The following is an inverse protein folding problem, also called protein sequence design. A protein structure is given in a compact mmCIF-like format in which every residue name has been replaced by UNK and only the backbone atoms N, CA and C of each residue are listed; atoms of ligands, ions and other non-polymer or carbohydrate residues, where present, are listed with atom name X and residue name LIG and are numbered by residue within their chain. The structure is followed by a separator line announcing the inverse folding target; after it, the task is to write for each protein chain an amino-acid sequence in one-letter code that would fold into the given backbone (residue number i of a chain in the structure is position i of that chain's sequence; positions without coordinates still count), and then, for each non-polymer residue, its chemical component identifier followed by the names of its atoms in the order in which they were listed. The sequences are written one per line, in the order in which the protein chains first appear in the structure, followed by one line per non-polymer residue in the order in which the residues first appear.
data_IF_065384265094
#
_entry.id   IF_065384265094
#
_cell.length_a   1.000
_cell.length_b   1.000
_cell.length_c   1.000
_cell.angle_alpha   90.00
_cell.angle_beta   90.00
_cell.angle_gamma   90.00
#
_symmetry.space_group_name_H-M   'P 1'
#
loop_
_entity.id
_entity.type
_entity.pdbx_description
1 polymer ?
#
# COMPACT_ATOMS: atom_id res chain seq x y z
N UNK A 1 -26.62 -17.62 10.59
CA UNK A 1 -26.03 -15.88 10.04
C UNK A 1 -25.10 -16.01 9.87
N UNK A 2 -24.57 -15.72 8.61
CA UNK A 2 -22.65 -16.36 8.34
C UNK A 2 -22.45 -14.36 8.45
N UNK A 3 -21.74 -14.23 9.78
CA UNK A 3 -20.99 -12.63 9.96
C UNK A 3 -20.23 -12.50 8.58
N UNK A 4 -20.91 -12.20 8.03
CA UNK A 4 -19.36 -11.52 6.75
C UNK A 4 -18.13 -10.56 7.56
N UNK A 5 -17.26 -11.91 7.64
CA UNK A 5 -15.44 -11.15 7.82
C UNK A 5 -15.50 -10.36 6.54
N UNK A 6 -15.80 -9.21 6.44
CA UNK A 6 -14.56 -8.56 5.29
C UNK A 6 -13.88 -8.47 5.60
N UNK A 7 -12.52 -8.60 5.01
CA UNK A 7 -11.08 -8.40 5.11
C UNK A 7 -10.77 -6.96 4.83
N UNK A 8 -9.35 -6.62 5.62
CA UNK A 8 -9.08 -5.46 5.70
C UNK A 8 -7.88 -5.43 4.75
N UNK A 9 -8.64 -5.17 3.40
CA UNK A 9 -7.23 -5.24 2.01
C UNK A 9 -7.58 -4.17 1.27
N UNK A 10 -6.74 -3.57 0.79
CA UNK A 10 -6.63 -2.62 -0.16
C UNK A 10 -8.16 -1.11 -0.30
N UNK A 11 -8.52 -0.23 -1.32
CA UNK A 11 -9.07 0.37 -1.42
C UNK A 11 -10.72 -0.38 -1.59
N UNK A 12 -11.39 0.01 -1.18
CA UNK A 12 -12.46 -0.98 -1.07
C UNK A 12 -13.23 -0.57 -2.57
N UNK A 13 -12.61 -1.07 -3.56
CA UNK A 13 -13.29 -1.08 -5.00
C UNK A 13 -14.51 -1.77 -5.17
N UNK A 14 -15.15 -2.51 -4.02
CA UNK A 14 -16.97 -2.99 -3.87
C UNK A 14 -17.84 -1.83 -3.93
N UNK A 15 -17.43 -0.54 -3.79
CA UNK A 15 -18.32 0.97 -3.52
C UNK A 15 -18.17 1.92 -4.29
N UNK A 16 -18.51 2.15 -5.33
CA UNK A 16 -19.24 3.33 -5.49
C UNK A 16 -20.67 3.13 -5.36
N UNK A 17 -20.93 3.43 -3.77
CA UNK A 17 -22.10 3.80 -3.52
C UNK A 17 -22.26 5.19 -2.90
N UNK A 18 -22.48 5.94 -3.54
CA UNK A 18 -23.19 7.98 -3.29
C UNK A 18 -23.91 7.93 -2.04
N UNK A 19 -23.59 7.13 -1.27
CA UNK A 19 -23.68 7.49 0.07
C UNK A 19 -22.51 8.38 1.12
N UNK A 20 -22.60 9.10 1.42
CA UNK A 20 -21.71 10.02 2.12
C UNK A 20 -20.93 9.17 3.15
N UNK A 21 -19.87 9.04 3.25
CA UNK A 21 -18.94 8.04 4.11
C UNK A 21 -19.63 8.42 5.25
N UNK A 22 -19.93 7.46 5.72
CA UNK A 22 -20.79 6.85 7.13
C UNK A 22 -19.66 7.61 8.42
N UNK A 23 -20.15 8.35 9.37
CA UNK A 23 -19.58 8.58 10.60
C UNK A 23 -18.55 7.32 11.55
N UNK A 24 -20.05 6.37 11.19
CA UNK A 24 -18.90 4.91 11.15
C UNK A 24 -17.65 4.61 10.68
N UNK A 25 -17.96 4.81 9.27
CA UNK A 25 -16.55 4.73 8.08
C UNK A 25 -15.46 5.65 8.89
N UNK A 26 -16.15 6.61 8.88
CA UNK A 26 -14.67 8.20 9.43
C UNK A 26 -13.87 7.42 10.50
N UNK A 27 -14.95 7.23 11.76
CA UNK A 27 -14.42 6.66 13.21
C UNK A 27 -13.97 5.68 12.72
N UNK A 28 -13.70 4.61 12.19
CA UNK A 28 -13.17 3.32 11.63
C UNK A 28 -11.67 3.90 11.20
N UNK A 29 -11.71 4.26 10.20
CA UNK A 29 -10.30 4.99 9.38
C UNK A 29 -9.71 5.62 10.45
N UNK A 30 -10.37 6.68 11.31
CA UNK A 30 -9.25 7.67 12.39
C UNK A 30 -8.55 6.28 13.16
N UNK A 31 -9.57 5.73 14.45
CA UNK A 31 -9.13 4.10 14.93
C UNK A 31 -7.95 3.36 14.18
N UNK A 32 -8.04 2.92 13.08
CA UNK A 32 -7.10 2.93 12.56
C UNK A 32 -6.02 3.17 12.18
N UNK A 33 -5.62 4.70 11.51
CA UNK A 33 -4.42 5.11 11.99
C UNK A 33 -3.74 5.59 12.99
N UNK A 34 -4.83 5.67 14.24
CA UNK A 34 -4.17 5.91 15.03
C UNK A 34 -3.24 4.50 16.10
N UNK A 35 -3.89 3.53 16.27
CA UNK A 35 -3.44 1.95 16.20
C UNK A 35 -2.21 1.82 15.14
N UNK A 36 -2.29 2.02 13.81
CA UNK A 36 -0.29 1.59 12.97
C UNK A 36 -0.06 3.04 13.41
N UNK A 37 0.20 4.12 13.90
CA UNK A 37 1.19 4.85 14.63
C UNK A 37 1.57 4.26 15.19
N UNK A 38 0.74 3.99 16.86
CA UNK A 38 1.10 3.10 18.02
C UNK A 38 2.14 2.04 17.52
N UNK A 39 1.58 1.35 16.60
CA UNK A 39 2.07 0.05 16.43
C UNK A 39 3.64 0.39 15.45
N UNK A 40 3.81 1.42 14.51
CA UNK A 40 5.07 1.51 14.33
C UNK A 40 5.94 2.15 15.08
N UNK A 41 5.51 3.26 16.05
CA UNK A 41 6.51 4.07 17.09
C UNK A 41 6.53 3.12 17.56
N UNK A 42 6.03 1.60 18.52
CA UNK A 42 6.56 0.94 19.60
C UNK A 42 7.36 -0.39 18.65
N UNK A 43 7.19 -0.52 17.32
CA UNK A 43 8.43 -1.47 16.84
C UNK A 43 9.45 -0.89 15.76
N UNK A 44 10.06 0.72 16.26
CA UNK A 44 10.81 1.63 15.61
C UNK A 44 11.59 1.36 17.53
N UNK A 45 10.82 1.74 18.74
CA UNK A 45 11.63 1.83 19.72
C UNK A 45 11.85 0.39 20.39
N UNK A 46 11.44 -0.50 19.97
CA UNK A 46 11.77 -2.02 20.57
C UNK A 46 11.93 -3.18 20.18
N UNK A 47 11.81 -3.36 18.66
CA UNK A 47 11.40 -4.29 17.75
C UNK A 47 10.31 -4.44 17.70
N UNK A 48 9.67 -5.59 16.51
CA UNK A 48 8.19 -5.95 16.48
C UNK A 48 8.37 -7.54 17.50
N UNK A 49 9.59 -7.89 17.56
CA UNK A 49 9.24 -9.34 18.35
C UNK A 49 9.14 -8.99 19.92
N UNK A 50 9.68 -7.74 20.33
CA UNK A 50 9.64 -7.30 21.60
C UNK A 50 8.32 -6.64 22.27
N UNK A 51 7.03 -6.07 20.71
CA UNK A 51 6.54 -5.74 21.23
C UNK A 51 5.15 -6.30 20.74
N UNK A 52 3.73 -6.26 21.65
CA UNK A 52 2.65 -7.06 21.77
C UNK A 52 1.47 -6.60 21.51
N UNK A 53 0.73 -7.19 21.11
CA UNK A 53 -0.61 -6.46 20.96
C UNK A 53 -1.54 -5.73 22.03
N UNK A 54 -0.88 -6.43 22.85
CA UNK A 54 -1.96 -5.60 24.65
C UNK A 54 -0.59 -4.01 24.35
N UNK A 55 0.02 -4.32 24.56
CA UNK A 55 0.84 -2.74 24.82
C UNK A 55 0.63 -2.07 23.56
N UNK A 56 0.15 -2.39 22.45
CA UNK A 56 -0.46 -1.93 21.36
C UNK A 56 -1.74 -1.11 21.39
N UNK A 57 -2.52 -2.24 21.91
CA UNK A 57 -4.22 -1.65 22.36
C UNK A 57 -4.13 -1.10 23.52
N UNK A 58 -3.07 -0.85 24.01
CA UNK A 58 -3.15 0.08 25.91
C UNK A 58 -2.67 1.14 25.11
N UNK A 59 -1.57 1.30 24.75
CA UNK A 59 -1.25 2.86 23.96
C UNK A 59 -2.27 3.00 23.02
N UNK A 60 -3.05 2.76 22.45
CA UNK A 60 -4.26 2.81 21.24
C UNK A 60 -5.20 3.46 21.86
N UNK A 61 -5.34 3.29 23.25
CA UNK A 61 -7.19 3.04 24.01
C UNK A 61 -8.04 2.27 23.96
N UNK A 62 -7.88 0.99 23.23
CA UNK A 62 -8.47 0.33 22.91
C UNK A 62 -8.50 -1.01 23.56
N UNK A 63 -8.81 -2.04 23.71
CA UNK A 63 -9.01 -3.37 23.92
C UNK A 63 -8.48 -4.32 23.17
N UNK A 64 -7.50 -5.37 23.61
CA UNK A 64 -7.31 -6.25 22.13
C UNK A 64 -8.26 -7.03 21.88
N UNK A 65 -9.09 -7.08 22.09
CA UNK A 65 -10.35 -7.72 21.72
C UNK A 65 -10.98 -6.86 20.68
N UNK A 66 -11.18 -5.58 20.57
CA UNK A 66 -11.19 -4.57 19.90
C UNK A 66 -9.83 -4.23 18.87
N UNK A 67 -8.42 -4.36 18.97
CA UNK A 67 -7.40 -4.66 17.67
C UNK A 67 -7.98 -5.37 17.26
N UNK A 68 -8.05 -6.59 17.41
CA UNK A 68 -8.31 -7.98 16.68
C UNK A 68 -9.50 -7.85 15.60
N UNK A 69 -10.31 -6.98 15.77
CA UNK A 69 -11.33 -6.74 14.78
C UNK A 69 -11.23 -5.81 13.50
N UNK A 70 -10.29 -5.10 13.90
CA UNK A 70 -9.64 -4.08 12.97
C UNK A 70 -8.07 -5.04 12.05
N UNK A 71 -7.39 -5.79 13.13
CA UNK A 71 -5.86 -6.29 12.54
C UNK A 71 -6.19 -7.35 12.79
N UNK A 72 -5.43 -8.50 11.80
CA UNK A 72 -5.67 -9.84 11.77
C UNK A 72 -4.30 -10.34 12.55
N UNK A 73 -3.11 -9.21 12.80
CA UNK A 73 -1.76 -9.31 13.46
C UNK A 73 -1.45 -7.67 13.93
N UNK A 74 -0.45 -8.07 14.77
CA UNK A 74 0.49 -6.71 14.69
C UNK A 74 1.26 -5.94 13.92
N UNK A 75 1.98 -6.70 13.17
CA UNK A 75 2.75 -6.68 11.75
C UNK A 75 1.71 -5.37 10.72
N UNK A 76 0.62 -6.41 10.65
CA UNK A 76 -0.87 -5.65 9.52
C UNK A 76 -1.08 -4.05 10.43
N UNK A 77 -0.89 -4.27 11.46
CA UNK A 77 -1.75 -2.60 12.22
C UNK A 77 -0.44 -1.28 11.52
N UNK A 78 0.89 -2.24 11.68
CA UNK A 78 1.83 -0.72 11.16
C UNK A 78 1.91 -0.42 9.54
N UNK A 79 0.85 -1.41 8.86
CA UNK A 79 0.50 -1.17 7.01
C UNK A 79 -0.59 -0.72 6.78
N UNK A 80 -1.43 0.36 8.02
CA UNK A 80 -2.18 1.01 7.42
C UNK A 80 -2.08 1.95 6.50
N UNK A 81 -3.01 2.07 5.48
CA UNK A 81 -2.77 2.87 4.21
C UNK A 81 -3.41 5.12 4.55
N UNK A 82 -3.11 4.91 4.10
CA UNK A 82 -3.99 6.85 4.30
C UNK A 82 -5.06 6.80 3.44
N UNK A 83 -6.33 6.80 3.97
CA UNK A 83 -7.62 6.54 3.38
C UNK A 83 -7.82 7.68 2.30
N UNK A 84 -7.04 9.16 2.28
CA UNK A 84 -7.83 9.85 1.04
C UNK A 84 -6.64 9.52 -0.37
N UNK A 85 -5.66 8.91 -0.04
CA UNK A 85 -4.77 8.14 -1.10
C UNK A 85 -5.73 6.89 -1.77
N UNK A 86 -6.36 6.07 -1.05
CA UNK A 86 -6.65 4.95 -1.13
C UNK A 86 -8.30 5.09 -1.87
N UNK A 87 -8.97 6.47 -1.27
CA UNK A 87 -10.11 6.26 -2.20
C UNK A 87 -10.22 7.35 -3.54
N UNK A 88 -9.04 8.00 -3.63
CA UNK A 88 -8.15 8.50 -5.24
C UNK A 88 -7.77 7.74 -5.97
N UNK A 89 -7.11 6.63 -5.39
CA UNK A 89 -6.36 5.31 -6.02
C UNK A 89 -7.68 4.61 -6.86
N UNK A 90 -8.39 4.25 -6.42
CA UNK A 90 -10.05 3.69 -6.72
C UNK A 90 -10.55 4.95 -6.98
N UNK A 91 -10.53 5.67 -7.34
CA UNK A 91 -11.30 6.62 -8.25
C UNK A 91 -10.44 6.74 -9.68
N UNK A 92 -9.47 6.70 -9.61
CA UNK A 92 -8.68 6.50 -10.90
C UNK A 92 -8.34 5.22 -11.46
N UNK A 93 -8.53 3.78 -10.86
CA UNK A 93 -8.69 2.48 -11.14
C UNK A 93 -10.56 2.71 -11.99
N UNK A 94 -11.10 2.99 -11.15
CA UNK A 94 -12.82 3.14 -11.75
C UNK A 94 -12.43 3.69 -13.64
N UNK A 95 -11.69 5.01 -13.25
CA UNK A 95 -11.80 6.02 -14.47
C UNK A 95 -11.22 5.25 -15.74
N UNK A 96 -10.48 3.29 -15.78
CA UNK A 96 -9.35 3.34 -16.28
C UNK A 96 -10.25 2.80 -18.19
N UNK A 97 -9.74 3.35 -19.04
CA UNK A 97 -10.53 3.65 -20.45
C UNK A 97 -10.37 2.28 -20.85
N UNK A 98 -11.36 1.41 -21.25
CA UNK A 98 -11.01 0.24 -22.06
C UNK A 98 -9.89 0.54 -23.69
N UNK A 99 -10.44 1.56 -23.98
CA UNK A 99 -9.66 2.38 -25.38
C UNK A 99 -8.31 2.56 -25.67
N UNK A 100 -7.33 2.43 -23.94
CA UNK A 100 -6.26 2.86 -23.80
C UNK A 100 -5.67 1.39 -23.27
N UNK A 101 -4.13 1.38 -23.50
CA UNK A 101 -2.98 0.34 -22.57
C UNK A 101 -3.15 0.09 -21.24
N UNK A 102 -3.58 -0.86 -20.55
CA UNK A 102 -3.76 -1.13 -19.13
C UNK A 102 -2.58 -1.15 -18.58
N UNK A 103 -1.23 -1.07 -18.43
CA UNK A 103 -0.12 -0.71 -18.49
C UNK A 103 0.44 0.65 -17.75
N UNK A 104 0.21 1.38 -19.12
CA UNK A 104 0.58 2.67 -19.13
C UNK A 104 -0.82 3.75 -18.00
N UNK A 105 -1.84 3.06 -17.90
CA UNK A 105 -2.83 3.77 -16.99
C UNK A 105 -2.38 3.32 -15.35
N UNK A 106 -2.21 2.19 -15.51
CA UNK A 106 -1.82 1.77 -13.83
C UNK A 106 -0.21 1.86 -13.49
N UNK A 107 0.61 2.40 -14.86
CA UNK A 107 1.86 3.20 -14.09
C UNK A 107 1.59 5.11 -13.84
N UNK A 108 0.77 5.31 -14.79
CA UNK A 108 0.42 6.65 -14.68
C UNK A 108 -0.12 6.68 -12.91
N UNK A 109 -1.06 6.11 -12.47
CA UNK A 109 -1.43 5.76 -11.04
C UNK A 109 -0.40 5.88 -10.13
N UNK A 110 0.59 5.22 -10.56
CA UNK A 110 1.54 5.10 -9.77
C UNK A 110 2.60 6.11 -9.79
N UNK A 111 2.49 6.98 -10.42
CA UNK A 111 3.03 8.28 -10.30
C UNK A 111 2.28 9.33 -9.53
N UNK A 112 0.82 9.12 -9.77
CA UNK A 112 0.53 10.22 -8.67
C UNK A 112 0.53 9.36 -7.41
N UNK A 113 0.30 8.73 -6.84
CA UNK A 113 1.04 7.99 -5.68
C UNK A 113 2.16 8.25 -4.93
N UNK A 114 3.04 8.13 -6.09
CA UNK A 114 4.80 7.93 -5.29
C UNK A 114 4.60 10.14 -5.34
N UNK A 115 4.45 10.35 -6.32
CA UNK A 115 3.89 12.04 -6.32
C UNK A 115 3.82 12.47 -4.88
N UNK A 116 2.36 12.21 -4.38
CA UNK A 116 1.61 12.52 -3.05
C UNK A 116 2.57 11.82 -1.75
N UNK A 117 3.59 11.01 -2.27
CA UNK A 117 4.26 11.28 -0.94
C UNK A 117 5.47 12.17 -0.60
N UNK A 118 5.75 13.38 -1.67
CA UNK A 118 6.88 14.37 -1.68
C UNK A 118 8.21 14.15 -1.31
N UNK A 119 8.66 12.93 -1.60
CA UNK A 119 9.77 12.24 -1.42
C UNK A 119 10.27 12.48 0.33
N UNK A 120 8.75 12.27 1.09
CA UNK A 120 8.93 11.75 2.73
C UNK A 120 8.50 13.10 2.97
N UNK A 121 8.70 13.63 2.61
CA UNK A 121 7.46 15.44 3.44
C UNK A 121 6.15 15.15 3.71
N UNK A 122 5.62 14.64 3.05
CA UNK A 122 4.14 14.63 3.52
C UNK A 122 4.35 13.29 4.51
N UNK A 123 3.29 13.38 5.46
CA UNK A 123 2.93 12.04 6.59
C UNK A 123 2.46 10.90 5.96
N UNK A 124 2.09 10.48 4.49
CA UNK A 124 2.58 9.30 3.83
C UNK A 124 3.56 8.80 3.44
N UNK A 125 4.30 10.25 2.75
CA UNK A 125 5.88 9.67 2.32
C UNK A 125 6.47 8.88 3.64
N UNK A 126 6.27 9.89 5.23
CA UNK A 126 7.10 9.81 6.07
C UNK A 126 6.52 7.97 6.87
N UNK A 127 5.50 8.03 6.73
CA UNK A 127 5.17 6.58 7.37
C UNK A 127 5.67 5.88 6.18
N UNK A 128 5.38 5.13 4.94
CA UNK A 128 6.11 4.47 4.08
C UNK A 128 7.57 4.60 4.25
N UNK A 129 8.30 5.58 4.41
CA UNK A 129 9.67 5.58 4.72
C UNK A 129 10.11 4.48 5.99
N UNK A 130 9.45 4.63 7.26
CA UNK A 130 9.24 3.95 8.52
C UNK A 130 8.92 2.49 8.51
N UNK A 131 8.23 2.49 7.72
CA UNK A 131 7.59 0.96 7.25
C UNK A 131 8.90 0.20 6.49
N UNK A 132 9.15 1.04 5.69
CA UNK A 132 10.57 0.68 4.23
C UNK A 132 11.84 -0.06 5.28
N UNK A 133 11.86 1.04 6.20
CA UNK A 133 12.83 0.52 7.17
C UNK A 133 12.94 -0.26 8.23
N UNK A 134 11.91 -0.36 8.91
CA UNK A 134 11.79 -1.36 9.58
C UNK A 134 11.88 -2.66 9.08
N UNK A 135 11.07 -2.98 7.41
CA UNK A 135 11.22 -4.22 6.16
C UNK A 135 12.84 -4.26 6.08
N UNK A 136 13.53 -3.84 6.11
CA UNK A 136 14.58 -4.41 6.09
C UNK A 136 15.60 -5.23 7.40
N UNK A 137 14.79 -4.63 8.46
CA UNK A 137 15.81 -5.22 9.79
C UNK A 137 14.73 -6.58 10.28
N UNK A 138 13.15 -6.56 10.14
CA UNK A 138 12.25 -7.19 10.10
C UNK A 138 11.38 -8.35 9.26
N UNK A 139 11.73 -9.70 9.56
CA UNK A 139 11.44 -10.51 8.36
C UNK A 139 9.96 -10.90 8.57
N UNK A 140 9.32 -10.17 9.66
CA UNK A 140 7.57 -10.40 10.12
C UNK A 140 6.86 -9.70 9.65
N UNK A 141 7.36 -8.41 9.30
CA UNK A 141 6.62 -7.23 8.61
C UNK A 141 6.81 -7.13 7.06
N UNK A 142 8.18 -7.94 6.39
CA UNK A 142 8.05 -8.37 5.20
C UNK A 142 7.12 -9.18 5.09
N UNK A 143 6.65 -10.43 5.52
CA UNK A 143 6.17 -10.99 5.49
C UNK A 143 5.11 -10.70 5.46
N UNK A 144 3.84 -9.78 6.42
CA UNK A 144 2.82 -9.41 6.16
C UNK A 144 2.55 -8.24 5.21
N UNK A 145 3.65 -7.58 4.64
CA UNK A 145 3.43 -6.87 3.78
C UNK A 145 3.55 -7.29 2.34
N UNK A 146 4.00 -8.60 2.13
CA UNK A 146 4.19 -9.44 0.80
C UNK A 146 3.05 -9.82 1.09
N UNK A 147 2.20 -10.71 2.03
CA UNK A 147 0.58 -11.40 1.89
C UNK A 147 0.07 -10.38 1.66
N UNK A 148 -0.28 -8.72 1.87
CA UNK A 148 -1.30 -7.74 1.99
C UNK A 148 -1.11 -7.19 0.31
N UNK A 149 0.12 -7.21 -0.20
CA UNK A 149 0.52 -6.65 -1.67
C UNK A 149 -0.19 -8.28 -2.68
N UNK A 150 -0.25 -9.51 -2.28
CA UNK A 150 -1.33 -10.32 -2.77
C UNK A 150 -2.23 -10.19 -2.86
N UNK A 151 -2.98 -10.00 -1.82
CA UNK A 151 -4.43 -9.96 -1.82
C UNK A 151 -4.87 -8.42 -2.43
N UNK A 152 -3.89 -7.49 -1.99
CA UNK A 152 -4.29 -6.35 -3.17
C UNK A 152 -4.20 -6.41 -4.68
N UNK A 153 -3.42 -7.36 -5.02
CA UNK A 153 -3.11 -7.82 -6.45
C UNK A 153 -4.11 -8.00 -7.04
N UNK A 154 -5.06 -9.63 -5.90
CA UNK A 154 -5.83 -10.67 -6.80
C UNK A 154 -7.38 -9.49 -6.51
N UNK A 155 -7.83 -8.27 -5.97
CA UNK A 155 -8.95 -7.45 -5.54
C UNK A 155 -8.58 -7.06 -6.77
N UNK A 156 -7.25 -5.75 -7.40
CA UNK A 156 -7.10 -5.02 -8.49
C UNK A 156 -7.15 -6.13 -9.46
N UNK A 157 -6.66 -7.21 -10.05
CA UNK A 157 -7.12 -8.16 -11.15
C UNK A 157 -8.58 -8.62 -11.51
N UNK A 158 -8.87 -8.81 -10.49
CA UNK A 158 -10.71 -9.16 -10.43
C UNK A 158 -11.60 -8.11 -10.89
N UNK A 159 -10.95 -7.09 -10.20
CA UNK A 159 -11.88 -5.79 -10.56
C UNK A 159 -11.44 -4.74 -12.23
N UNK A 160 -10.10 -4.83 -12.63
CA UNK A 160 -9.64 -5.12 -13.76
C UNK A 160 -10.59 -5.56 -14.78
N UNK A 161 -10.81 -6.88 -14.65
CA UNK A 161 -11.43 -7.73 -15.46
C UNK A 161 -13.13 -7.64 -15.89
N UNK A 162 -13.78 -7.29 -14.44
CA UNK A 162 -14.92 -6.88 -14.65
C UNK A 162 -15.01 -5.22 -15.24
N UNK A 163 -14.34 -4.16 -14.88
CA UNK A 163 -14.54 -3.16 -15.82
C UNK A 163 -14.23 -3.26 -17.39
N UNK A 164 -12.86 -3.98 -17.43
CA UNK A 164 -12.19 -3.61 -18.99
C UNK A 164 -12.55 -4.20 -19.76
N UNK A 165 -13.68 -5.77 -19.82
CA UNK A 165 -14.27 -7.20 -20.24
C UNK A 165 -13.58 -7.92 -21.17
N UNK A 166 -12.20 -7.07 -21.61
CA UNK A 166 -11.88 -7.96 -22.60
C UNK A 166 -10.40 -8.61 -22.04
N UNK A 167 -10.36 -8.54 -20.82
CA UNK A 167 -9.02 -8.99 -20.01
C UNK A 167 -9.29 -10.63 -19.56
N UNK A 168 -8.54 -11.34 -19.98
CA UNK A 168 -8.56 -12.52 -19.24
C UNK A 168 -7.22 -12.61 -17.97
N UNK A 169 -7.69 -13.84 -17.36
CA UNK A 169 -6.85 -13.69 -15.90
C UNK A 169 -5.34 -13.22 -15.61
N UNK A 170 -4.89 -14.07 -16.63
CA UNK A 170 -3.49 -14.16 -16.77
C UNK A 170 -2.69 -12.73 -17.27
N UNK A 171 -3.01 -12.12 -18.07
CA UNK A 171 -3.13 -10.84 -18.96
C UNK A 171 -3.61 -9.75 -17.50
N UNK A 172 -4.55 -9.72 -16.99
CA UNK A 172 -5.00 -8.64 -15.86
C UNK A 172 -3.42 -9.02 -14.59
N UNK A 173 -3.51 -10.23 -14.00
CA UNK A 173 -2.33 -10.68 -13.64
C UNK A 173 -0.72 -10.03 -13.92
N UNK A 174 -0.46 -10.47 -15.08
CA UNK A 174 0.93 -10.01 -15.44
C UNK A 174 0.95 -8.45 -15.61
N UNK A 175 0.30 -8.06 -16.13
CA UNK A 175 -0.17 -5.95 -15.95
C UNK A 175 -0.42 -5.94 -14.36
N UNK A 176 -0.86 -5.94 -13.42
CA UNK A 176 -1.03 -5.68 -12.28
C UNK A 176 0.20 -5.97 -11.55
N UNK A 177 0.84 -7.41 -11.54
CA UNK A 177 2.59 -7.27 -11.15
C UNK A 177 3.19 -6.71 -11.26
N UNK A 178 3.33 -6.41 -12.89
CA UNK A 178 4.67 -5.47 -13.42
C UNK A 178 4.34 -4.40 -13.70
N UNK A 179 3.59 -3.86 -13.32
CA UNK A 179 3.27 -2.49 -12.38
C UNK A 179 3.96 -2.15 -11.37
N UNK A 180 3.47 -3.01 -10.35
CA UNK A 180 3.85 -3.20 -8.86
C UNK A 180 5.02 -3.61 -8.64
N UNK A 181 6.25 -4.31 -9.40
CA UNK A 181 7.29 -4.89 -9.17
C UNK A 181 8.23 -3.34 -9.20
N UNK A 182 8.14 -2.77 -10.35
CA UNK A 182 8.66 -1.11 -10.65
C UNK A 182 8.40 -0.61 -9.30
N UNK A 183 7.22 -0.12 -8.58
CA UNK A 183 7.09 0.25 -7.54
C UNK A 183 7.94 0.35 -6.45
N UNK A 184 7.91 -1.99 -6.24
CA UNK A 184 7.94 -1.82 -4.92
C UNK A 184 9.80 -1.59 -4.52
N UNK A 185 10.20 -2.04 -5.86
CA UNK A 185 12.20 -1.59 -6.16
C UNK A 185 12.41 -0.10 -5.98
N UNK A 186 11.55 0.50 -6.25
CA UNK A 186 11.44 2.18 -6.38
C UNK A 186 11.33 2.73 -4.65
N UNK A 187 10.21 2.28 -4.06
CA UNK A 187 10.65 2.11 -2.84
C UNK A 187 11.29 1.64 -1.94
N UNK A 188 11.97 0.53 -2.62
CA UNK A 188 13.26 -0.47 -0.93
C UNK A 188 14.33 1.00 -1.33
N UNK A 189 14.69 1.40 -3.07
CA UNK A 189 15.58 1.97 -3.21
C UNK A 189 15.89 3.43 -2.12
N UNK A 190 14.20 4.23 -2.84
CA UNK A 190 13.93 5.38 -1.76
C UNK A 190 14.37 5.31 -0.40
N UNK A 191 14.08 4.14 0.21
CA UNK A 191 14.41 4.23 1.71
C UNK A 191 16.04 3.66 2.24
N UNK A 192 16.88 3.06 1.41
CA UNK A 192 17.95 2.77 1.45
C UNK A 192 18.72 4.20 1.06
N UNK A 193 18.32 5.16 0.43
CA UNK A 193 18.81 6.21 -0.08
C UNK A 193 19.14 7.31 1.10
N UNK A 194 17.52 7.74 1.33
CA UNK A 194 17.47 7.97 2.25
C UNK A 194 17.98 8.08 3.81
N UNK A 195 18.27 6.84 3.73
CA UNK A 195 19.12 6.42 4.96
C UNK A 195 20.41 6.72 5.11
N UNK A 196 21.34 6.32 3.85
CA UNK A 196 22.42 6.66 3.28
C UNK A 196 22.76 8.56 3.22
N UNK A 197 22.02 9.50 3.62
CA UNK A 197 21.50 10.54 3.21
C UNK A 197 21.61 11.22 1.62
N UNK A 198 21.75 10.17 0.47
CA UNK A 198 21.29 10.92 -0.39
C UNK A 198 20.17 11.45 -0.80
N UNK A 199 20.40 12.64 -1.67
CA UNK A 199 19.09 12.86 -2.41
C UNK A 199 18.29 12.13 -3.07
N UNK A 200 16.88 11.62 -3.12
CA UNK A 200 16.62 11.12 -3.86
C UNK A 200 15.15 11.39 -4.68
N UNK A 201 14.98 11.92 -5.88
CA UNK A 201 13.50 11.86 -6.37
C UNK A 201 12.87 10.68 -6.44
N UNK A 202 12.21 10.40 -5.95
CA UNK A 202 11.25 8.89 -5.86
C UNK A 202 10.58 8.58 -7.36
N UNK A 203 10.13 9.79 -7.81
CA UNK A 203 9.17 9.53 -9.01
C UNK A 203 10.47 8.89 -10.32
N UNK A 204 11.47 9.88 -10.10
CA UNK A 204 12.90 9.67 -10.86
C UNK A 204 13.04 8.09 -10.70
N UNK A 205 13.23 7.72 -9.87
CA UNK A 205 13.71 6.08 -9.70
C UNK A 205 12.54 5.37 -9.77
N UNK A 206 11.04 5.68 -9.64
CA UNK A 206 10.32 4.82 -10.27
C UNK A 206 10.15 4.63 -11.76
N UNK A 207 10.24 6.13 -12.20
CA UNK A 207 10.78 6.35 -14.09
C UNK A 207 11.94 5.19 -14.45
N UNK A 208 12.80 4.96 -13.60
CA UNK A 208 14.25 4.37 -13.95
C UNK A 208 13.71 2.67 -13.61
N UNK A 209 13.21 2.68 -12.68
CA UNK A 209 12.66 0.69 -12.75
C UNK A 209 11.85 0.61 -13.98
N UNK A 210 10.83 1.21 -14.34
CA UNK A 210 9.75 1.06 -15.43
C UNK A 210 10.62 0.79 -16.51
N UNK A 211 11.45 2.40 -17.13
CA UNK A 211 12.27 2.15 -17.98
C UNK A 211 13.25 0.57 -18.58
N UNK A 212 13.70 -0.07 -17.21
CA UNK A 212 14.58 -1.09 -17.30
C UNK A 212 13.81 -1.94 -17.63
N UNK A 213 12.36 -1.99 -16.74
CA UNK A 213 11.46 -3.39 -17.26
C UNK A 213 10.71 -3.60 -18.60
N UNK A 214 10.32 -2.45 -19.18
CA UNK A 214 10.41 -2.11 -20.39
C UNK A 214 11.50 -2.39 -21.72
N UNK A 215 12.96 -1.81 -21.61
CA UNK A 215 14.34 -2.22 -22.30
C UNK A 215 15.48 -2.33 -20.87
N UNK A 216 15.84 -3.49 -21.14
CA UNK A 216 17.01 -4.01 -20.11
C UNK A 216 18.55 -3.69 -20.20
N UNK A 217 18.35 -3.61 -21.56
CA UNK A 217 19.58 -3.14 -22.67
C UNK A 217 19.91 -1.80 -22.45
N UNK A 218 18.55 -0.28 -22.86
CA UNK A 218 18.73 0.88 -22.08
C UNK A 218 19.74 1.35 -21.22
N UNK A 219 19.62 1.15 -20.09
CA UNK A 219 20.51 1.10 -19.08
C UNK A 219 22.03 0.58 -19.20
N UNK A 220 22.62 0.13 -20.07
CA UNK A 220 24.01 0.15 -19.72
C UNK A 220 24.79 0.96 -20.27
N UNK A 221 24.17 1.70 -21.16
CA UNK A 221 24.54 2.99 -21.94
C UNK A 221 24.59 4.39 -21.46
N UNK A 222 24.18 4.09 -19.71
CA UNK A 222 24.66 5.71 -18.97
C UNK A 222 24.96 5.21 -18.10
#
# INVERSE_FOLDING_TARGET
MPTRHQPATFPRLDRVSEEPVSLRDRRRAQTEREVGEVALALFEAHGIDATTVDEIARQAGISPRTFFRYFPTKERAALVPHRDLEDRVAAMVDALSPDRPVLPQLEEIWVEVLTAFDDGRSEAGEQVLRVRRLMRTEPSLRLAAASLDEERTLVLVAHLRDLLGDLDDLRARVLVETAAAAVRVALDAWAEAVETGGEVDLVATYARCRDLQHDPQRAART
#
